data_IF_025579710345
#
_entry.id   IF_025579710345
#
_cell.length_a   1.000
_cell.length_b   1.000
_cell.length_c   1.000
_cell.angle_alpha   90.00
_cell.angle_beta   90.00
_cell.angle_gamma   90.00
#
_symmetry.space_group_name_H-M   'P 1'
#
loop_
_entity.id
_entity.type
_entity.pdbx_description
1 polymer ?
#
# COMPACT_ATOMS: atom_id res chain seq x y z
N UNK A 1 3.14 -17.14 1.81
CA UNK A 1 1.56 -16.86 2.86
C UNK A 1 0.86 -17.31 2.11
N UNK A 2 -0.28 -17.49 3.21
CA UNK A 2 -1.91 -18.24 2.73
C UNK A 2 -2.71 -17.54 4.00
N UNK A 3 -4.20 -18.37 3.48
CA UNK A 3 -5.24 -17.36 4.24
C UNK A 3 -5.57 -17.87 5.78
N UNK A 4 -4.56 -19.07 6.05
CA UNK A 4 -4.68 -18.80 7.82
C UNK A 4 -3.10 -17.91 8.40
N UNK A 5 -2.35 -17.18 7.62
CA UNK A 5 -1.50 -16.45 8.73
C UNK A 5 -2.22 -15.56 8.09
N UNK A 6 -3.12 -14.75 7.04
CA UNK A 6 -3.93 -13.21 6.93
C UNK A 6 -4.58 -13.46 8.07
N UNK A 7 -5.47 -15.29 8.45
CA UNK A 7 -6.45 -14.76 9.65
C UNK A 7 -5.54 -13.92 10.63
N UNK A 8 -4.77 -14.74 10.88
CA UNK A 8 -3.52 -14.62 12.21
C UNK A 8 -3.75 -13.22 12.34
N UNK A 9 -2.81 -12.66 11.03
CA UNK A 9 -2.51 -11.13 11.39
C UNK A 9 -3.49 -10.55 11.76
N UNK A 10 -4.92 -10.80 10.93
CA UNK A 10 -5.87 -9.97 10.75
C UNK A 10 -6.24 -9.72 12.52
N UNK A 11 -6.34 -10.97 12.93
CA UNK A 11 -7.00 -11.45 14.59
C UNK A 11 -6.28 -10.65 15.48
N UNK A 12 -4.95 -9.76 14.96
CA UNK A 12 -3.93 -9.81 16.06
C UNK A 12 -3.60 -8.15 15.46
N UNK A 13 -4.65 -7.61 14.53
CA UNK A 13 -5.00 -6.51 14.21
C UNK A 13 -4.13 -5.50 13.66
N UNK A 14 -3.30 -6.58 12.73
CA UNK A 14 -2.08 -6.39 11.45
C UNK A 14 -3.34 -5.88 10.62
N UNK A 15 -3.10 -4.26 9.80
CA UNK A 15 -4.09 -3.74 9.00
C UNK A 15 -3.74 -4.52 7.69
N UNK A 16 -2.78 -5.05 7.35
CA UNK A 16 -2.63 -5.32 5.95
C UNK A 16 -1.17 -5.74 5.99
N UNK A 17 -0.57 -6.37 4.75
CA UNK A 17 0.39 -7.18 4.20
C UNK A 17 1.21 -6.53 3.02
N UNK A 18 2.00 -5.94 2.89
CA UNK A 18 3.24 -5.78 1.95
C UNK A 18 4.28 -6.50 1.46
N UNK A 19 4.32 -7.56 0.26
CA UNK A 19 5.65 -8.62 -0.04
C UNK A 19 6.14 -8.47 -1.13
N UNK A 20 7.15 -9.01 -1.76
CA UNK A 20 8.00 -8.77 -3.10
C UNK A 20 7.45 -10.55 -3.04
N UNK A 21 6.70 -11.43 -2.59
CA UNK A 21 6.91 -12.62 -2.60
C UNK A 21 5.23 -12.87 -3.08
N UNK A 22 4.89 -14.20 -3.25
CA UNK A 22 3.35 -14.75 -3.98
C UNK A 22 2.97 -15.18 -2.74
N UNK A 23 1.63 -15.30 -2.70
CA UNK A 23 0.82 -15.74 -2.44
C UNK A 23 -0.05 -17.31 -2.53
N UNK A 24 -0.62 -17.74 -1.73
CA UNK A 24 -1.98 -18.68 -1.70
C UNK A 24 -3.03 -18.27 -1.10
N UNK A 25 -4.06 -19.00 -1.41
CA UNK A 25 -5.38 -18.64 -0.97
C UNK A 25 -6.06 -17.69 -1.05
N UNK A 26 -5.98 -16.92 -2.72
CA UNK A 26 -6.24 -15.65 -2.69
C UNK A 26 -7.77 -14.99 -2.42
N UNK A 27 -8.44 -15.90 -2.72
CA UNK A 27 -9.82 -15.68 -2.79
C UNK A 27 -10.06 -15.78 -0.66
N UNK A 28 -9.66 -16.54 -0.37
CA UNK A 28 -9.97 -16.84 1.02
C UNK A 28 -9.49 -15.68 1.45
N UNK A 29 -7.98 -15.01 1.51
CA UNK A 29 -7.75 -13.74 1.79
C UNK A 29 -8.62 -12.26 1.82
N UNK A 30 -9.19 -12.46 0.31
CA UNK A 30 -10.12 -11.56 -0.23
C UNK A 30 -11.89 -11.47 0.70
N UNK A 31 -12.08 -12.71 0.95
CA UNK A 31 -13.16 -13.07 1.98
C UNK A 31 -12.75 -12.17 2.95
N UNK A 32 -11.60 -12.51 3.78
CA UNK A 32 -11.63 -11.95 4.86
C UNK A 32 -11.24 -10.42 5.14
N UNK A 33 -11.33 -9.92 3.70
CA UNK A 33 -11.18 -8.16 3.69
C UNK A 33 -9.94 -7.85 4.75
N UNK A 34 -8.54 -8.87 4.21
CA UNK A 34 -7.22 -8.56 4.62
C UNK A 34 -6.59 -7.97 3.01
N UNK A 35 -6.13 -6.87 3.80
CA UNK A 35 -5.46 -6.29 2.51
C UNK A 35 -3.82 -6.90 2.37
N UNK A 36 -3.51 -7.13 1.15
CA UNK A 36 -2.23 -7.68 0.68
C UNK A 36 -2.08 -7.51 -0.66
N UNK A 37 -0.56 -6.68 -0.89
CA UNK A 37 0.46 -6.13 -2.14
C UNK A 37 1.14 -7.35 -2.13
N UNK A 38 1.26 -8.41 -3.43
CA UNK A 38 2.06 -9.14 -3.58
C UNK A 38 2.77 -9.25 -4.73
N UNK A 39 3.46 -9.59 -4.87
CA UNK A 39 3.94 -10.45 -6.38
C UNK A 39 3.57 -11.37 -7.37
N UNK A 40 2.36 -11.59 -6.89
CA UNK A 40 1.27 -12.39 -7.26
C UNK A 40 0.60 -13.80 -6.61
N UNK A 41 0.04 -14.88 -7.24
CA UNK A 41 -0.64 -16.17 -6.83
C UNK A 41 0.48 -17.07 -7.29
N UNK A 42 0.99 -18.23 -5.62
CA UNK A 42 1.44 -19.12 -6.62
C UNK A 42 1.08 -20.86 -5.45
N UNK A 43 0.57 -21.41 -6.18
CA UNK A 43 -0.04 -22.82 -5.20
C UNK A 43 0.93 -23.35 -4.25
N UNK A 44 1.89 -23.82 -4.67
CA UNK A 44 3.06 -24.49 -3.65
C UNK A 44 3.30 -23.80 -2.03
N UNK A 45 3.27 -24.60 -1.37
CA UNK A 45 3.65 -24.31 0.18
C UNK A 45 5.13 -23.88 0.13
N UNK A 46 5.53 -23.12 0.64
CA UNK A 46 6.90 -23.04 0.99
C UNK A 46 7.55 -23.19 2.47
N UNK A 47 7.12 -24.36 3.21
CA UNK A 47 7.20 -24.83 4.35
C UNK A 47 8.83 -25.15 4.86
N UNK A 48 9.47 -25.63 3.82
CA UNK A 48 10.58 -26.34 3.98
C UNK A 48 12.10 -24.98 3.55
N UNK A 49 11.37 -24.00 2.46
CA UNK A 49 12.27 -23.45 1.47
C UNK A 49 12.21 -22.11 1.79
N UNK A 50 12.18 -21.49 2.82
CA UNK A 50 12.48 -20.21 3.46
C UNK A 50 12.59 -20.27 4.99
N UNK A 51 13.42 -19.56 5.73
CA UNK A 51 13.79 -19.12 6.99
C UNK A 51 13.35 -17.38 7.07
N UNK A 52 13.10 -17.49 8.57
CA UNK A 52 13.33 -16.03 8.94
C UNK A 52 14.11 -15.44 9.61
N UNK A 53 14.97 -14.38 9.03
CA UNK A 53 16.36 -13.79 9.24
C UNK A 53 16.10 -12.79 9.76
N UNK A 54 14.98 -12.22 9.87
CA UNK A 54 14.96 -10.88 11.06
C UNK A 54 13.52 -10.69 11.13
N UNK A 55 13.08 -10.03 12.16
CA UNK A 55 11.80 -9.26 12.54
C UNK A 55 12.44 -7.97 13.09
N UNK A 56 11.58 -6.86 12.57
CA UNK A 56 11.49 -5.55 12.86
C UNK A 56 13.10 -4.65 12.10
N UNK A 57 13.60 -5.06 10.84
CA UNK A 57 14.50 -4.87 10.21
C UNK A 57 13.98 -4.16 9.20
N UNK A 58 15.21 -3.47 8.45
CA UNK A 58 14.91 -2.74 7.33
C UNK A 58 15.22 -3.79 6.47
N UNK A 59 13.91 -3.54 5.55
CA UNK A 59 13.49 -4.57 3.95
C UNK A 59 13.59 -3.78 2.78
N UNK A 60 14.02 -4.21 1.34
CA UNK A 60 14.00 -3.95 0.26
C UNK A 60 12.75 -4.45 -0.15
N UNK A 61 11.63 -3.96 -0.80
CA UNK A 61 10.88 -4.14 -1.40
C UNK A 61 10.40 -3.30 -2.57
N UNK A 62 10.22 -3.93 -4.18
CA UNK A 62 10.49 -2.84 -5.67
C UNK A 62 11.42 -1.77 -5.42
N UNK A 63 12.73 -2.23 -4.87
CA UNK A 63 13.84 -1.32 -5.15
C UNK A 63 14.05 0.12 -3.89
N UNK A 64 12.53 -0.11 -3.22
CA UNK A 64 12.87 0.85 -2.00
C UNK A 64 13.09 0.49 -0.75
N UNK A 65 13.90 1.17 -0.13
CA UNK A 65 13.97 0.54 1.38
C UNK A 65 13.35 1.19 2.15
N UNK A 66 12.58 0.12 3.03
CA UNK A 66 11.64 0.52 4.12
C UNK A 66 11.51 0.50 5.41
N UNK A 67 11.80 0.85 6.21
CA UNK A 67 12.36 0.88 7.61
C UNK A 67 11.56 0.37 8.80
N UNK A 68 10.99 0.06 9.90
CA UNK A 68 10.40 -0.19 10.77
C UNK A 68 9.87 1.36 10.76
N UNK A 69 8.78 1.56 11.48
CA UNK A 69 8.34 2.76 11.96
C UNK A 69 8.00 3.32 10.18
N UNK A 70 8.15 3.37 9.02
CA UNK A 70 7.53 4.07 8.08
C UNK A 70 6.14 3.80 7.75
N UNK A 71 5.31 4.19 7.67
CA UNK A 71 3.71 4.45 6.96
C UNK A 71 3.77 4.35 5.51
N UNK A 72 3.26 3.15 5.54
CA UNK A 72 2.44 2.03 4.31
C UNK A 72 1.66 2.63 3.62
N UNK A 73 1.17 3.34 2.50
CA UNK A 73 -0.25 3.34 1.91
C UNK A 73 -0.02 2.74 0.35
N UNK A 74 -1.22 1.74 0.93
CA UNK A 74 -1.42 0.96 -0.53
C UNK A 74 -2.80 1.01 -0.92
N UNK A 75 -2.91 0.70 -2.40
CA UNK A 75 -4.19 0.76 -2.97
C UNK A 75 -4.04 0.33 -4.26
N UNK A 76 -4.78 -0.04 -4.98
CA UNK A 76 -5.05 -0.77 -6.69
C UNK A 76 -4.23 -0.07 -7.37
N UNK A 77 -3.44 1.44 -7.08
CA UNK A 77 -2.63 1.91 -8.08
C UNK A 77 -1.22 1.38 -7.40
N UNK A 78 -0.62 1.21 -6.21
CA UNK A 78 0.62 0.65 -5.91
C UNK A 78 0.58 0.70 -4.40
N UNK A 79 1.92 0.51 -4.17
CA UNK A 79 2.43 0.90 -2.51
C UNK A 79 3.63 1.90 -2.38
N UNK A 80 3.44 2.92 -1.59
CA UNK A 80 4.17 4.02 -1.31
C UNK A 80 4.47 3.76 0.45
N UNK A 81 5.89 4.19 0.63
CA UNK A 81 6.59 4.08 1.91
C UNK A 81 6.73 5.78 2.20
N UNK A 82 6.55 5.79 3.52
CA UNK A 82 6.56 7.22 3.75
C UNK A 82 7.80 7.64 4.96
N UNK A 83 8.70 7.84 5.50
CA UNK A 83 9.77 7.99 6.18
C UNK A 83 8.78 8.55 7.60
N UNK A 84 9.19 7.69 8.87
CA UNK A 84 8.30 8.32 10.04
C UNK A 84 8.52 9.52 10.59
N UNK A 85 9.41 10.33 9.91
CA UNK A 85 10.17 11.23 10.44
C UNK A 85 9.37 12.42 9.41
N UNK A 86 8.78 12.34 8.13
CA UNK A 86 8.65 13.20 6.99
C UNK A 86 6.67 12.83 7.23
N UNK A 87 6.01 12.17 7.79
CA UNK A 87 4.53 12.00 7.95
C UNK A 87 3.80 13.07 7.91
N UNK A 88 4.08 13.80 8.20
CA UNK A 88 3.16 15.63 8.83
C UNK A 88 3.21 16.23 7.65
N UNK A 89 4.70 16.22 6.79
CA UNK A 89 5.40 17.06 6.24
C UNK A 89 4.71 16.57 4.40
N UNK A 90 4.31 15.06 4.28
CA UNK A 90 4.10 14.26 3.32
C UNK A 90 2.14 14.60 3.24
N UNK A 91 1.96 14.83 4.47
CA UNK A 91 0.27 14.65 4.73
C UNK A 91 0.03 16.13 4.50
N UNK A 92 0.66 17.13 5.18
CA UNK A 92 0.12 18.43 4.66
C UNK A 92 0.43 19.16 3.00
N UNK A 93 0.90 18.02 2.21
CA UNK A 93 1.28 18.34 0.68
C UNK A 93 0.40 17.57 0.29
N UNK A 94 0.16 16.39 0.33
CA UNK A 94 -0.79 15.40 -0.14
C UNK A 94 -2.34 16.66 0.21
N UNK A 95 -3.22 17.17 1.49
CA UNK A 95 -4.51 17.58 1.41
C UNK A 95 -4.27 18.88 0.63
N UNK A 96 -2.74 19.55 0.53
CA UNK A 96 -3.08 20.39 -0.57
C UNK A 96 -3.28 20.37 -1.81
N UNK A 97 -2.28 19.35 -2.38
CA UNK A 97 -2.84 18.38 -3.76
C UNK A 97 -4.23 18.40 -4.05
N UNK A 98 -4.63 17.52 -2.89
CA UNK A 98 -6.06 16.79 -2.99
C UNK A 98 -7.00 18.02 -3.02
N UNK A 99 -6.86 19.20 -2.49
CA UNK A 99 -7.85 20.70 -2.10
C UNK A 99 -7.75 20.84 -3.62
N UNK A 100 -6.43 21.38 -4.62
CA UNK A 100 -6.72 21.54 -5.58
C UNK A 100 -6.94 20.72 -7.02
N UNK A 101 -7.01 19.59 -6.77
CA UNK A 101 -7.61 18.99 -7.73
C UNK A 101 -8.74 18.56 -7.44
N UNK A 102 -9.58 18.92 -6.25
CA UNK A 102 -11.36 18.93 -6.11
C UNK A 102 -11.83 20.16 -6.89
N UNK A 103 -11.00 21.16 -7.03
CA UNK A 103 -11.31 22.34 -7.43
C UNK A 103 -11.31 22.57 -8.39
N UNK A 104 -10.20 21.64 -10.00
CA UNK A 104 -10.01 21.12 -10.65
C UNK A 104 -11.13 20.60 -11.25
N UNK A 105 -11.68 19.25 -10.16
CA UNK A 105 -12.74 18.41 -10.79
C UNK A 105 -14.21 18.86 -10.64
N UNK A 106 -14.24 20.28 -9.87
CA UNK A 106 -15.48 21.23 -10.34
C UNK A 106 -15.52 21.45 -11.42
N UNK A 107 -14.26 22.68 -11.62
CA UNK A 107 -14.52 23.41 -13.04
C UNK A 107 -14.17 22.37 -14.45
N UNK A 108 -13.89 21.09 -14.40
CA UNK A 108 -14.06 20.22 -15.41
C UNK A 108 -15.53 19.65 -15.74
N UNK A 109 -16.37 19.63 -14.21
CA UNK A 109 -17.39 18.62 -14.46
C UNK A 109 -18.18 20.32 -15.10
N UNK A 110 -17.63 21.65 -15.17
CA UNK A 110 -18.39 22.96 -15.32
C UNK A 110 -18.24 23.19 -16.52
N UNK A 111 -17.71 21.96 -17.23
CA UNK A 111 -17.20 22.07 -19.02
C UNK A 111 -15.79 23.03 -19.25
N UNK A 112 -14.99 23.36 -18.58
CA UNK A 112 -13.36 23.90 -18.69
C UNK A 112 -12.41 22.67 -18.85
N UNK A 113 -11.98 23.28 -20.19
CA UNK A 113 -11.07 22.16 -20.48
C UNK A 113 -9.89 22.00 -19.36
N UNK A 114 -9.30 20.72 -19.24
CA UNK A 114 -8.29 20.29 -17.97
C UNK A 114 -7.08 21.24 -18.54
N UNK A 115 -6.73 21.66 -19.73
CA UNK A 115 -5.51 22.59 -19.79
C UNK A 115 -5.34 23.73 -18.83
N UNK A 116 -7.25 24.50 -19.05
CA UNK A 116 -7.29 25.57 -18.50
C UNK A 116 -7.61 25.60 -16.99
N UNK A 117 -7.86 24.62 -16.89
CA UNK A 117 -8.17 24.03 -15.57
C UNK A 117 -6.91 23.63 -14.21
N UNK A 118 -6.10 23.09 -14.67
CA UNK A 118 -4.56 22.87 -14.02
C UNK A 118 -3.69 24.62 -14.11
N UNK A 119 -4.21 25.45 -15.02
CA UNK A 119 -3.70 26.81 -14.68
C UNK A 119 -4.28 27.68 -13.47
N UNK A 120 -5.25 27.05 -12.77
CA UNK A 120 -6.30 27.63 -11.41
C UNK A 120 -5.08 27.16 -10.45
N UNK A 121 -5.09 28.30 -9.39
CA UNK A 121 -3.86 28.26 -8.68
C UNK A 121 -4.86 27.52 -6.99
#
# INVERSE_FOLDING_TARGET
>A
GGALLALRAKSRGVSGELTNGCLRDADEIAELGFPVYCAGTFPVKSARDIETIGVNVPVMLGGVQIIPGDLILMDRTGAVAIPADRIDEVLKEAERINAREAKMEELIRQGMSIVDARKVK
#
